data_IF_261307551815
#
_entry.id   IF_261307551815
#
_cell.length_a   1.000
_cell.length_b   1.000
_cell.length_c   1.000
_cell.angle_alpha   90.00
_cell.angle_beta   90.00
_cell.angle_gamma   90.00
#
_symmetry.space_group_name_H-M   'P 1'
#
loop_
_entity.id
_entity.type
_entity.pdbx_description
1 polymer ?
#
# COMPACT_ATOMS: atom_id res chain seq x y z
N UNK A 1 24.54 -20.00 42.25
CA UNK A 1 23.73 -19.56 43.08
C UNK A 1 22.39 -18.94 42.74
N UNK A 2 21.22 -20.14 42.27
CA UNK A 2 19.66 -19.61 41.84
C UNK A 2 19.20 -18.93 42.77
N UNK A 3 19.01 -17.95 42.89
CA UNK A 3 16.95 -17.46 43.42
C UNK A 3 16.28 -16.63 42.23
N UNK A 4 15.40 -17.27 41.19
CA UNK A 4 14.11 -17.56 42.14
C UNK A 4 13.34 -16.59 42.94
N UNK A 5 12.90 -15.57 42.01
CA UNK A 5 11.52 -15.07 42.07
C UNK A 5 10.69 -14.91 40.67
N UNK A 6 10.02 -15.69 40.70
CA UNK A 6 8.89 -15.52 39.60
C UNK A 6 7.38 -15.16 40.54
N UNK A 7 7.30 -13.80 39.84
CA UNK A 7 6.07 -13.38 40.47
C UNK A 7 5.38 -12.27 39.51
N UNK A 8 4.21 -12.90 39.11
CA UNK A 8 2.70 -11.71 38.62
C UNK A 8 3.17 -11.31 37.99
N UNK A 9 2.53 -10.94 36.73
CA UNK A 9 2.27 -10.25 35.36
C UNK A 9 1.24 -11.08 34.58
N UNK A 10 0.51 -11.67 35.38
CA UNK A 10 -0.53 -12.45 34.40
C UNK A 10 -2.22 -11.88 35.09
N UNK A 11 -2.08 -10.66 34.39
CA UNK A 11 -3.61 -10.12 34.73
C UNK A 11 -3.37 -8.58 33.94
N UNK A 12 -4.35 -8.94 33.13
CA UNK A 12 -5.34 -8.06 32.43
C UNK A 12 -5.20 -8.81 31.24
N UNK A 13 -6.12 -10.17 31.35
CA UNK A 13 -6.34 -10.72 29.76
C UNK A 13 -7.85 -11.32 30.00
N UNK A 14 -9.06 -10.57 30.91
CA UNK A 14 -10.51 -11.09 31.11
C UNK A 14 -11.23 -9.93 31.68
N UNK A 15 -10.79 -8.90 30.60
CA UNK A 15 -11.88 -7.91 30.22
C UNK A 15 -12.56 -8.15 28.95
N UNK A 16 -13.19 -9.37 28.81
CA UNK A 16 -14.18 -10.02 27.69
C UNK A 16 -15.09 -10.21 28.59
N UNK A 17 -16.61 -10.58 28.12
CA UNK A 17 -17.18 -11.84 28.75
C UNK A 17 -18.35 -11.25 29.75
N UNK A 18 -18.87 -10.13 29.97
CA UNK A 18 -19.73 -9.75 30.81
C UNK A 18 -20.91 -8.47 30.16
N UNK A 19 -21.76 -8.99 29.69
CA UNK A 19 -23.27 -7.74 29.10
C UNK A 19 -23.93 -8.02 27.76
N UNK A 20 -24.16 -9.41 28.08
CA UNK A 20 -24.87 -9.82 26.87
C UNK A 20 -26.16 -10.14 28.12
N UNK A 21 -26.93 -8.97 28.04
CA UNK A 21 -28.73 -8.95 28.53
C UNK A 21 -29.41 -7.65 28.59
N UNK A 22 -29.70 -6.94 27.30
CA UNK A 22 -30.14 -5.75 27.45
C UNK A 22 -31.38 -6.22 26.65
N UNK A 23 -32.13 -6.66 26.83
CA UNK A 23 -33.39 -6.55 26.23
C UNK A 23 -34.40 -5.39 26.06
N UNK A 24 -34.43 -4.53 25.37
CA UNK A 24 -35.59 -3.30 25.20
C UNK A 24 -35.68 -2.46 24.08
N UNK A 25 -36.59 -3.29 23.72
CA UNK A 25 -38.09 -2.54 22.78
C UNK A 25 -37.23 -2.38 21.18
N UNK A 26 -38.11 -2.98 20.64
CA UNK A 26 -38.44 -3.06 19.10
C UNK A 26 -39.14 -2.07 18.56
N UNK A 27 -38.36 -0.61 18.70
CA UNK A 27 -39.30 0.70 17.58
C UNK A 27 -39.15 0.34 16.09
N UNK A 28 -40.53 -0.40 15.43
CA UNK A 28 -40.39 -0.82 14.33
C UNK A 28 -40.01 0.95 13.33
N UNK A 29 -38.56 0.60 13.07
CA UNK A 29 -38.79 1.86 12.04
C UNK A 29 -39.00 1.99 10.59
N UNK A 30 -40.69 2.23 10.81
CA UNK A 30 -41.37 2.92 9.56
C UNK A 30 -40.32 2.79 8.14
N UNK A 31 -40.44 1.71 7.31
CA UNK A 31 -40.02 1.71 6.24
C UNK A 31 -40.05 3.14 5.16
N UNK A 32 -39.11 3.87 4.86
CA UNK A 32 -39.45 5.08 4.18
C UNK A 32 -38.99 4.93 2.98
N UNK A 33 -39.68 4.97 2.05
CA UNK A 33 -39.75 4.88 1.04
C UNK A 33 -38.70 5.76 0.32
N UNK A 34 -37.31 5.79 -0.39
CA UNK A 34 -36.22 6.54 -0.77
C UNK A 34 -36.33 6.18 -2.36
N UNK A 35 -37.14 7.30 -2.91
CA UNK A 35 -36.76 7.18 -3.98
C UNK A 35 -36.58 6.46 -5.59
N UNK A 36 -37.10 6.19 -6.64
CA UNK A 36 -36.73 5.56 -7.41
C UNK A 36 -35.71 5.93 -8.16
N UNK A 37 -35.03 5.32 -8.28
CA UNK A 37 -33.31 5.57 -8.68
C UNK A 37 -33.49 5.23 -10.25
N UNK A 38 -33.42 7.04 -10.60
CA UNK A 38 -33.21 7.16 -12.06
C UNK A 38 -32.35 6.46 -12.65
N UNK A 39 -32.98 5.51 -13.74
CA UNK A 39 -31.70 4.72 -14.74
C UNK A 39 -30.52 5.78 -14.99
N UNK A 40 -29.24 5.64 -14.18
CA UNK A 40 -28.35 6.09 -14.48
C UNK A 40 -27.56 5.60 -15.88
N UNK A 41 -27.86 7.07 -16.95
CA UNK A 41 -27.70 7.04 -18.10
C UNK A 41 -25.83 6.71 -18.24
N UNK A 42 -25.37 5.83 -18.32
CA UNK A 42 -24.18 5.55 -18.65
C UNK A 42 -23.99 4.15 -18.15
N UNK A 43 -23.48 3.82 -19.58
CA UNK A 43 -23.29 1.79 -19.72
C UNK A 43 -22.14 1.93 -18.84
N UNK A 44 -21.66 0.94 -18.48
CA UNK A 44 -20.17 -0.01 -17.83
C UNK A 44 -19.86 -0.88 -18.80
N UNK A 45 -20.32 -0.47 -20.22
CA UNK A 45 -19.71 -0.99 -21.17
C UNK A 45 -18.18 -0.51 -21.58
N UNK A 46 -17.47 -0.04 -21.16
CA UNK A 46 -16.14 0.55 -21.72
C UNK A 46 -15.12 0.32 -20.16
N UNK A 47 -15.92 -0.21 -19.37
CA UNK A 47 -15.18 -0.29 -18.28
C UNK A 47 -14.23 -1.96 -18.20
N UNK A 48 -13.08 -1.14 -18.04
CA UNK A 48 -11.41 -2.00 -18.38
C UNK A 48 -11.23 -2.59 -19.74
N UNK A 49 -11.67 -1.87 -21.30
CA UNK A 49 -11.54 -1.59 -22.14
C UNK A 49 -9.88 -1.51 -22.87
N UNK A 50 -9.29 -1.02 -21.95
CA UNK A 50 -7.83 -0.30 -22.30
C UNK A 50 -6.96 -1.30 -21.59
N UNK A 51 -7.19 -1.76 -21.08
CA UNK A 51 -6.21 -2.78 -19.97
C UNK A 51 -6.45 -4.18 -20.63
N UNK A 52 -7.50 -4.50 -21.30
CA UNK A 52 -7.91 -5.87 -21.83
C UNK A 52 -7.20 -5.58 -23.53
N UNK A 53 -7.45 -4.30 -24.46
CA UNK A 53 -6.52 -3.86 -25.50
C UNK A 53 -5.00 -3.87 -25.78
N UNK A 54 -4.31 -3.35 -24.02
CA UNK A 54 -3.11 -3.32 -24.14
C UNK A 54 -2.23 -5.06 -24.58
N UNK A 55 -1.11 -4.77 -25.04
CA UNK A 55 -0.70 -6.21 -25.03
C UNK A 55 -0.13 -6.66 -23.43
N UNK A 56 -0.31 -7.48 -22.75
CA UNK A 56 0.09 -8.15 -21.79
C UNK A 56 1.82 -8.19 -21.92
N UNK A 57 2.26 -7.48 -21.66
CA UNK A 57 3.76 -7.57 -21.63
C UNK A 57 4.23 -8.32 -20.53
N UNK A 58 5.11 -9.30 -20.40
CA UNK A 58 5.73 -10.20 -19.27
C UNK A 58 6.96 -8.87 -18.46
N UNK A 59 7.27 -9.22 -17.01
CA UNK A 59 8.40 -8.41 -16.92
C UNK A 59 9.74 -9.18 -17.31
N UNK A 60 10.19 -8.25 -17.66
CA UNK A 60 12.05 -9.08 -18.24
C UNK A 60 12.84 -9.17 -16.45
N UNK A 61 12.91 -10.07 -16.56
CA UNK A 61 14.30 -10.46 -15.15
C UNK A 61 15.81 -9.50 -14.98
N UNK A 62 15.06 -8.42 -14.84
CA UNK A 62 16.17 -7.31 -14.25
C UNK A 62 17.09 -7.99 -12.85
N UNK A 63 18.01 -7.89 -12.79
CA UNK A 63 19.32 -8.29 -11.94
C UNK A 63 18.78 -7.51 -10.48
N UNK A 64 18.79 -7.91 -9.41
CA UNK A 64 18.51 -7.34 -7.84
C UNK A 64 19.32 -5.82 -7.80
N UNK A 65 18.82 -4.84 -7.56
CA UNK A 65 19.72 -3.74 -7.16
C UNK A 65 19.93 -3.92 -5.61
N UNK A 66 21.11 -3.99 -5.21
CA UNK A 66 21.51 -4.13 -3.52
C UNK A 66 20.62 -3.04 -2.62
N UNK A 67 20.55 -3.51 -1.91
CA UNK A 67 19.52 -2.59 -0.84
C UNK A 67 20.27 -1.91 0.34
N UNK A 68 20.05 -0.74 1.03
CA UNK A 68 20.63 -0.27 2.08
C UNK A 68 21.98 0.57 1.60
N UNK A 69 23.25 0.33 2.48
CA UNK A 69 24.01 1.19 2.35
C UNK A 69 25.30 1.04 1.13
N UNK A 70 24.95 -0.12 0.68
CA UNK A 70 25.43 -0.79 -0.78
C UNK A 70 25.13 -0.05 -2.01
N UNK A 71 23.27 0.10 -2.25
CA UNK A 71 22.71 0.87 -2.70
C UNK A 71 22.73 2.69 -2.92
N UNK A 72 23.28 2.76 -1.40
CA UNK A 72 24.13 4.41 -1.13
C UNK A 72 25.14 4.64 -1.52
N UNK A 73 26.48 3.78 -1.44
CA UNK A 73 27.57 3.94 -2.13
C UNK A 73 26.92 3.81 -3.61
N UNK A 74 26.36 3.32 -4.42
CA UNK A 74 26.78 3.51 -5.49
C UNK A 74 25.78 4.79 -6.07
N UNK A 75 25.05 5.26 -5.20
CA UNK A 75 24.34 6.34 -6.11
C UNK A 75 24.91 7.20 -6.05
N UNK A 76 26.28 8.07 -4.78
CA UNK A 76 27.08 8.78 -4.41
C UNK A 76 28.43 8.61 -5.41
N UNK A 77 28.35 7.47 -5.70
CA UNK A 77 30.08 7.23 -6.95
C UNK A 77 29.63 7.38 -8.12
N UNK A 78 28.14 7.15 -8.84
CA UNK A 78 27.28 7.50 -9.88
C UNK A 78 27.19 9.64 -9.94
N UNK A 79 26.60 10.08 -8.86
CA UNK A 79 26.31 11.03 -8.99
C UNK A 79 27.62 11.91 -8.63
N UNK A 80 28.71 11.89 -8.37
CA UNK A 80 29.79 12.89 -7.70
C UNK A 80 31.01 12.23 -7.79
N UNK A 81 31.39 11.38 -7.52
CA UNK A 81 32.76 10.91 -8.02
C UNK A 81 33.28 10.14 -9.19
N UNK A 82 31.73 9.41 -10.35
CA UNK A 82 32.28 8.69 -11.17
C UNK A 82 32.06 10.31 -12.33
N UNK A 83 31.12 11.18 -11.98
CA UNK A 83 30.17 11.77 -12.96
C UNK A 83 31.58 13.20 -13.05
N UNK A 84 32.16 13.13 -13.90
CA UNK A 84 33.09 14.67 -14.34
C UNK A 84 32.34 15.40 -14.98
N UNK A 85 31.65 16.37 -14.59
CA UNK A 85 31.44 17.57 -15.70
C UNK A 85 32.49 18.28 -16.69
N UNK A 86 31.70 17.12 -18.35
CA UNK A 86 32.58 17.47 -19.18
C UNK A 86 31.97 19.09 -19.96
N UNK A 87 32.93 19.80 -20.34
CA UNK A 87 32.45 20.82 -20.82
C UNK A 87 30.98 20.79 -21.47
N UNK A 88 30.03 21.58 -21.22
CA UNK A 88 28.93 21.43 -21.84
C UNK A 88 27.68 21.46 -20.64
N UNK A 89 26.41 21.32 -21.00
CA UNK A 89 24.49 21.45 -20.67
C UNK A 89 24.89 20.28 -19.78
N UNK A 90 24.85 19.78 -18.10
CA UNK A 90 24.60 18.23 -17.47
C UNK A 90 23.37 17.64 -18.43
N UNK A 91 23.72 16.27 -18.90
CA UNK A 91 22.58 15.73 -19.29
C UNK A 91 21.82 15.11 -17.96
N UNK A 92 20.45 14.75 -17.91
CA UNK A 92 20.08 13.64 -16.71
C UNK A 92 20.31 12.47 -16.76
N UNK A 93 19.82 11.40 -15.77
CA UNK A 93 20.50 10.49 -15.46
C UNK A 93 19.25 9.28 -16.33
N UNK A 94 18.40 10.16 -17.23
CA UNK A 94 17.04 9.33 -17.53
C UNK A 94 16.85 9.97 -18.95
N UNK A 95 17.86 10.18 -19.46
CA UNK A 95 17.97 10.83 -20.99
C UNK A 95 18.06 10.17 -22.02
N UNK A 96 17.23 10.34 -23.27
CA UNK A 96 17.22 8.98 -23.78
C UNK A 96 18.06 9.36 -25.51
N UNK A 97 18.14 10.66 -25.33
CA UNK A 97 19.09 11.33 -26.60
C UNK A 97 20.41 10.74 -26.03
N UNK A 98 21.14 10.25 -27.63
CA UNK A 98 21.96 9.58 -27.48
C UNK A 98 23.05 10.41 -27.56
#
# INVERSE_FOLDING_TARGET
>A
MKKLFKCKAQHISLLNYALVSGYCSRRKRKQRSKSAMGKVHGSLARAGKVRGQTAKVAKQDKKKKPRGRAHKRLQHNRRFVTAVVGFGKKRGPNSSEK
#
